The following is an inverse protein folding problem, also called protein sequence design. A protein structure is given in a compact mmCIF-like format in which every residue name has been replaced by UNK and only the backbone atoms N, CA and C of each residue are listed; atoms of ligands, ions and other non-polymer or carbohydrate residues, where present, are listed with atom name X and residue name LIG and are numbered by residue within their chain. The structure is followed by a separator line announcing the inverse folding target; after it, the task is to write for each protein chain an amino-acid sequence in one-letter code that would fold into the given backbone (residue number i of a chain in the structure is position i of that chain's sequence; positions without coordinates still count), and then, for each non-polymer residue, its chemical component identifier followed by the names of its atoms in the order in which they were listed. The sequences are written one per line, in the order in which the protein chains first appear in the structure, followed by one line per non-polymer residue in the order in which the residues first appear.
data_IF_377281110334
#
_entry.id   IF_377281110334
#
_cell.length_a   1.000
_cell.length_b   1.000
_cell.length_c   1.000
_cell.angle_alpha   90.00
_cell.angle_beta   90.00
_cell.angle_gamma   90.00
#
_symmetry.space_group_name_H-M   'P 1'
#
loop_
_entity.id
_entity.type
_entity.pdbx_description
1 polymer ?
#
# COMPACT_ATOMS: atom_id res chain seq x y z
N UNK A 1 10.22 -0.89 -14.89
CA UNK A 1 11.50 0.38 -14.95
C UNK A 1 12.48 -0.48 -15.38
N UNK A 2 13.68 -0.56 -15.64
CA UNK A 2 14.88 -1.13 -15.78
C UNK A 2 15.93 -0.27 -15.95
N UNK A 3 16.39 0.61 -15.27
CA UNK A 3 17.73 1.31 -15.69
C UNK A 3 18.93 1.15 -14.36
N UNK A 4 19.83 2.10 -14.81
CA UNK A 4 21.36 1.49 -14.00
C UNK A 4 20.92 1.94 -12.36
N UNK A 5 20.38 3.16 -12.25
CA UNK A 5 19.92 3.33 -10.82
C UNK A 5 18.90 2.76 -10.08
N UNK A 6 17.88 2.55 -10.88
CA UNK A 6 16.87 1.91 -10.66
C UNK A 6 16.46 0.93 -11.32
N UNK A 7 15.63 -0.01 -10.48
CA UNK A 7 15.19 -1.42 -11.28
C UNK A 7 13.63 -1.74 -10.43
N UNK A 8 12.52 -1.76 -11.34
CA UNK A 8 11.47 -2.17 -10.88
C UNK A 8 10.44 -3.37 -11.59
N UNK A 9 10.49 -4.54 -10.85
CA UNK A 9 9.50 -5.61 -11.27
C UNK A 9 8.41 -5.88 -10.37
N UNK A 10 7.30 -5.39 -11.22
CA UNK A 10 6.07 -5.67 -10.64
C UNK A 10 4.53 -6.70 -11.02
N UNK A 11 4.68 -7.71 -10.82
CA UNK A 11 3.65 -8.76 -10.93
C UNK A 11 2.18 -8.97 -10.25
N UNK A 12 0.61 -8.46 -10.82
CA UNK A 12 -0.40 -8.88 -10.26
C UNK A 12 -0.98 -9.61 -10.69
N UNK A 13 -1.66 -10.70 -10.52
CA UNK A 13 -2.95 -11.11 -10.79
C UNK A 13 -4.09 -11.02 -10.07
N UNK A 14 -5.05 -10.61 -10.51
CA UNK A 14 -6.36 -10.39 -9.58
C UNK A 14 -7.73 -11.63 -10.47
N UNK A 15 -8.25 -12.39 -9.23
CA UNK A 15 -9.47 -12.83 -10.16
C UNK A 15 -10.60 -12.20 -9.14
N UNK A 16 -11.27 -11.61 -9.70
CA UNK A 16 -12.54 -10.67 -9.52
C UNK A 16 -13.82 -11.25 -8.93
N UNK A 17 -13.75 -12.51 -9.19
CA UNK A 17 -14.98 -13.31 -8.85
C UNK A 17 -14.48 -14.57 -8.32
N UNK A 18 -13.61 -14.97 -7.37
CA UNK A 18 -12.87 -16.27 -6.75
C UNK A 18 -14.02 -17.06 -6.49
N UNK A 19 -14.82 -18.31 -7.19
CA UNK A 19 -15.05 -19.62 -6.80
C UNK A 19 -16.24 -19.03 -7.68
N UNK A 20 -16.45 -18.46 -8.69
CA UNK A 20 -17.54 -18.25 -9.31
C UNK A 20 -18.25 -17.40 -8.60
N UNK A 21 -18.37 -16.85 -7.68
CA UNK A 21 -18.99 -15.87 -6.92
C UNK A 21 -18.77 -14.26 -7.03
N UNK A 22 -19.47 -13.96 -7.49
CA UNK A 22 -19.67 -12.31 -8.16
C UNK A 22 -18.99 -11.31 -7.01
N UNK A 23 -17.51 -10.06 -6.77
CA UNK A 23 -18.05 -9.54 -5.58
C UNK A 23 -17.01 -10.36 -4.68
N UNK A 24 -16.23 -11.49 -4.96
CA UNK A 24 -14.94 -11.60 -4.22
C UNK A 24 -14.07 -11.46 -4.95
N UNK A 25 -13.13 -10.62 -4.41
CA UNK A 25 -11.56 -10.49 -5.05
C UNK A 25 -10.54 -11.04 -4.76
N UNK A 26 -9.84 -11.50 -5.51
CA UNK A 26 -8.69 -12.22 -5.10
C UNK A 26 -7.56 -11.91 -5.82
N UNK A 27 -6.95 -11.27 -5.02
CA UNK A 27 -4.89 -10.46 -5.84
C UNK A 27 -4.11 -11.33 -4.81
N UNK A 28 -2.97 -11.43 -6.20
CA UNK A 28 -1.79 -12.06 -5.68
C UNK A 28 -0.66 -10.88 -6.54
N UNK A 29 0.49 -10.56 -5.42
CA UNK A 29 1.06 -9.21 -6.22
C UNK A 29 2.53 -9.75 -5.44
N UNK A 30 3.50 -9.39 -6.73
CA UNK A 30 4.84 -9.67 -6.56
C UNK A 30 5.51 -8.26 -6.57
N UNK A 31 6.49 -7.74 -6.16
CA UNK A 31 7.62 -6.62 -6.47
C UNK A 31 8.52 -6.82 -5.95
N UNK A 32 9.47 -5.98 -6.84
CA UNK A 32 11.20 -6.34 -6.40
C UNK A 32 11.52 -5.37 -7.20
N UNK A 33 12.12 -4.00 -5.98
CA UNK A 33 12.46 -3.04 -6.08
C UNK A 33 14.14 -2.81 -6.06
N UNK A 34 14.76 -2.18 -6.27
CA UNK A 34 16.57 -2.38 -6.31
C UNK A 34 16.73 -0.57 -6.61
N UNK A 35 17.05 -0.09 -5.70
CA UNK A 35 17.75 1.63 -5.80
C UNK A 35 18.88 1.56 -5.85
N UNK A 36 20.15 1.78 -6.33
CA UNK A 36 21.33 1.64 -6.26
C UNK A 36 21.69 3.29 -6.21
N UNK A 37 22.89 3.42 -5.14
CA UNK A 37 23.90 4.41 -5.63
C UNK A 37 25.02 4.48 -6.59
N UNK A 38 24.00 4.91 -8.28
CA UNK A 38 25.44 4.39 -9.13
C UNK A 38 26.09 5.67 -9.51
N UNK A 39 25.92 6.63 -8.65
CA UNK A 39 26.46 8.23 -9.19
C UNK A 39 28.16 8.08 -7.90
N UNK A 40 29.14 8.58 -8.18
CA UNK A 40 30.26 9.11 -7.43
C UNK A 40 29.55 10.22 -6.75
N UNK A 41 29.57 10.43 -5.20
CA UNK A 41 28.82 11.49 -4.58
C UNK A 41 30.34 13.08 -4.79
N UNK A 42 31.59 12.40 -5.55
CA UNK A 42 32.42 13.13 -5.06
C UNK A 42 32.13 14.17 -6.74
N UNK A 43 32.08 13.43 -8.05
CA UNK A 43 32.66 13.73 -9.10
C UNK A 43 31.10 14.14 -9.95
N UNK A 44 29.69 13.06 -9.08
CA UNK A 44 29.11 13.42 -10.19
C UNK A 44 29.08 12.44 -10.93
N UNK A 45 30.27 11.50 -11.64
CA UNK A 45 30.00 10.70 -12.42
C UNK A 45 28.90 9.40 -12.30
N UNK A 46 28.97 8.53 -13.68
CA UNK A 46 28.75 7.46 -13.34
C UNK A 46 29.49 6.83 -12.98
N UNK A 47 28.92 5.65 -11.76
CA UNK A 47 30.00 4.59 -11.54
C UNK A 47 29.46 3.22 -11.37
N UNK A 48 29.29 2.25 -12.16
CA UNK A 48 28.83 0.60 -12.24
C UNK A 48 29.51 0.32 -10.67
N UNK A 49 30.44 0.15 -10.40
CA UNK A 49 30.72 -0.44 -9.33
C UNK A 49 29.94 0.12 -7.68
N UNK A 50 29.55 1.34 -7.82
CA UNK A 50 29.39 2.60 -6.99
C UNK A 50 27.88 1.40 -6.54
N UNK A 51 27.01 0.89 -7.54
CA UNK A 51 25.76 0.48 -7.60
C UNK A 51 25.63 -0.75 -7.22
N UNK A 52 26.87 -1.83 -6.97
CA UNK A 52 26.92 -2.63 -6.43
C UNK A 52 27.20 -2.89 -5.14
N UNK A 53 28.05 -1.95 -4.85
CA UNK A 53 28.05 -1.62 -3.51
C UNK A 53 27.47 -0.65 -2.34
N UNK A 54 26.50 -0.02 -2.85
CA UNK A 54 25.73 0.99 -2.23
C UNK A 54 24.27 0.77 -2.76
N UNK A 55 22.92 -0.08 -2.23
CA UNK A 55 21.77 -0.28 -2.97
C UNK A 55 20.79 -0.38 -1.18
N UNK A 56 19.39 0.09 -1.41
CA UNK A 56 18.26 -0.57 -1.01
C UNK A 56 17.39 -1.61 -2.15
N UNK A 57 17.54 -2.48 -1.56
CA UNK A 57 16.48 -4.11 -2.03
C UNK A 57 15.37 -4.15 -2.00
N UNK A 58 14.12 -3.77 -2.15
CA UNK A 58 12.92 -4.18 -1.70
C UNK A 58 12.06 -5.35 -1.96
N UNK A 59 12.11 -6.66 -1.92
CA UNK A 59 11.26 -7.61 -2.33
C UNK A 59 10.05 -7.86 -1.73
N UNK A 60 8.97 -8.07 -2.14
CA UNK A 60 7.44 -8.22 -1.38
C UNK A 60 6.32 -8.89 -2.12
N UNK A 61 6.16 -9.81 -1.68
CA UNK A 61 4.63 -10.69 -1.83
C UNK A 61 3.16 -10.35 -1.09
N UNK A 62 2.30 -9.99 -1.83
CA UNK A 62 0.98 -9.68 -1.09
C UNK A 62 0.07 -10.32 -1.70
N UNK A 63 -0.91 -10.89 -0.72
CA UNK A 63 -1.83 -11.92 -0.36
C UNK A 63 -3.60 -10.84 -0.05
N UNK A 64 -3.79 -10.66 -1.28
CA UNK A 64 -5.51 -10.20 -0.60
C UNK A 64 -6.83 -10.74 -0.92
N UNK A 65 -7.98 -10.54 -0.38
CA UNK A 65 -9.01 -11.30 -0.38
C UNK A 65 -10.05 -9.86 -0.20
N UNK A 66 -10.93 -9.61 -1.02
CA UNK A 66 -11.65 -8.66 -1.22
C UNK A 66 -13.39 -9.18 -1.25
N UNK A 67 -14.18 -9.27 -0.37
CA UNK A 67 -15.64 -9.64 0.21
C UNK A 67 -16.71 -8.18 0.33
N UNK A 68 -17.55 -8.37 -1.08
CA UNK A 68 -18.58 -7.39 -0.68
C UNK A 68 -19.23 -7.99 0.49
N UNK A 69 -20.06 -7.19 1.62
CA UNK A 69 -21.10 -7.41 2.28
C UNK A 69 -22.67 -7.28 1.44
N UNK A 70 -22.99 -7.98 2.33
CA UNK A 70 -24.93 -7.67 2.50
C UNK A 70 -25.20 -7.30 3.25
N UNK A 71 -24.58 -6.99 4.60
CA UNK A 71 -25.19 -6.32 5.61
C UNK A 71 -24.12 -5.22 5.78
N UNK A 72 -24.12 -4.03 6.47
CA UNK A 72 -25.93 -3.43 6.43
C UNK A 72 -26.43 -2.75 5.09
N UNK A 73 -25.36 -2.25 3.96
CA UNK A 73 -26.00 -2.49 2.88
C UNK A 73 -24.93 -2.99 1.74
N UNK A 74 -25.06 -2.89 0.58
CA UNK A 74 -24.50 -3.71 -0.71
C UNK A 74 -23.22 -2.80 -1.22
N UNK A 75 -23.04 -1.63 -0.32
CA UNK A 75 -21.74 -0.80 -0.71
C UNK A 75 -21.00 -1.12 0.39
N UNK A 76 -20.57 -2.09 1.34
CA UNK A 76 -20.14 -2.57 1.82
C UNK A 76 -18.54 -3.17 1.54
N UNK A 77 -17.49 -3.22 1.53
CA UNK A 77 -16.57 -4.26 1.39
C UNK A 77 -15.85 -4.65 1.97
N UNK A 78 -15.34 -5.74 2.69
CA UNK A 78 -14.21 -6.31 3.63
C UNK A 78 -13.07 -6.50 2.67
N UNK A 79 -11.86 -6.09 3.28
CA UNK A 79 -10.23 -6.36 2.43
C UNK A 79 -9.92 -6.53 3.19
N UNK A 80 -8.72 -8.34 3.65
CA UNK A 80 -7.85 -8.62 3.95
C UNK A 80 -6.84 -9.09 2.78
N UNK A 81 -5.81 -8.59 3.70
CA UNK A 81 -4.24 -8.34 2.65
C UNK A 81 -2.76 -8.88 3.61
N UNK A 82 -2.18 -10.11 3.40
CA UNK A 82 -1.31 -10.92 4.13
C UNK A 82 0.02 -9.82 3.14
N UNK A 83 0.72 -9.72 3.53
CA UNK A 83 1.80 -9.02 3.26
C UNK A 83 2.80 -9.26 3.59
N UNK A 84 4.45 -9.69 2.85
CA UNK A 84 5.30 -10.00 2.92
C UNK A 84 6.62 -9.07 2.58
N UNK A 85 7.10 -8.23 3.11
CA UNK A 85 7.82 -7.35 2.52
C UNK A 85 9.26 -7.53 3.27
N UNK A 86 10.55 -7.78 2.48
CA UNK A 86 12.10 -7.46 3.10
C UNK A 86 12.87 -6.41 2.23
N UNK A 87 13.41 -5.62 3.08
CA UNK A 87 14.42 -5.07 2.70
C UNK A 87 15.82 -5.23 3.48
N UNK A 88 16.68 -4.75 2.33
CA UNK A 88 18.11 -4.99 1.97
C UNK A 88 18.42 -3.87 1.87
N UNK A 89 19.68 -3.48 2.57
CA UNK A 89 20.19 -2.40 2.70
C UNK A 89 21.86 -2.74 2.54
N UNK A 90 22.55 -2.21 1.69
CA UNK A 90 24.10 -2.31 1.58
C UNK A 90 24.78 -0.73 1.48
N UNK A 91 25.73 -0.15 2.79
CA UNK A 91 26.01 1.18 2.51
C UNK A 91 25.16 1.89 2.01
N UNK A 92 24.05 2.05 2.50
CA UNK A 92 23.30 2.98 2.04
C UNK A 92 22.48 4.18 3.39
N UNK A 93 23.52 4.93 3.99
CA UNK A 93 23.04 5.44 4.95
C UNK A 93 22.01 6.78 4.88
N UNK A 94 21.51 6.95 4.01
CA UNK A 94 20.78 8.89 3.18
C UNK A 94 19.40 8.35 4.04
N UNK A 95 18.69 7.28 4.25
CA UNK A 95 17.63 6.62 4.60
C UNK A 95 17.52 6.70 6.11
N UNK A 96 18.05 5.57 6.68
CA UNK A 96 17.85 5.77 8.11
C UNK A 96 19.64 6.20 8.92
N UNK A 97 19.25 6.90 9.71
CA UNK A 97 20.08 7.65 10.48
C UNK A 97 20.99 6.47 11.23
N UNK A 98 22.07 6.06 11.23
CA UNK A 98 23.27 5.50 12.23
C UNK A 98 23.39 3.74 11.27
N UNK A 99 21.92 3.56 10.93
CA UNK A 99 22.20 2.33 9.91
C UNK A 99 22.79 2.02 8.29
N UNK A 100 23.87 1.61 8.46
CA UNK A 100 24.86 1.75 6.86
C UNK A 100 24.35 0.08 6.05
N UNK A 101 24.29 -1.08 6.52
CA UNK A 101 23.63 -2.38 6.14
C UNK A 101 23.11 -2.94 7.08
N UNK A 102 21.91 -3.98 6.07
CA UNK A 102 21.12 -4.65 7.41
C UNK A 102 19.89 -5.11 6.55
N UNK A 103 19.19 -6.28 6.28
CA UNK A 103 18.26 -6.54 6.37
C UNK A 103 17.22 -6.63 7.35
N UNK A 104 15.90 -6.63 6.84
CA UNK A 104 14.50 -6.10 7.61
C UNK A 104 13.82 -6.91 7.25
N UNK A 105 12.68 -7.63 7.53
CA UNK A 105 11.76 -8.41 7.13
C UNK A 105 10.43 -7.53 8.34
N UNK A 106 9.55 -7.79 7.16
CA UNK A 106 8.05 -7.11 7.83
C UNK A 106 7.14 -8.21 7.36
N UNK A 107 6.19 -8.83 7.98
CA UNK A 107 4.83 -9.52 7.81
C UNK A 107 4.03 -8.80 8.03
N UNK A 108 3.17 -8.26 7.57
CA UNK A 108 2.05 -7.54 7.90
C UNK A 108 0.76 -8.16 7.57
N UNK A 109 -0.52 -7.71 8.56
CA UNK A 109 -1.85 -8.34 7.96
C UNK A 109 -2.57 -6.66 8.10
N UNK A 110 -3.19 -6.40 7.19
CA UNK A 110 -4.06 -5.40 6.75
C UNK A 110 -5.75 -5.59 6.83
N UNK A 111 -6.48 -5.37 7.60
CA UNK A 111 -7.78 -5.37 7.48
C UNK A 111 -8.53 -3.90 7.08
N UNK A 112 -9.21 -4.21 6.57
CA UNK A 112 -10.17 -2.49 5.49
C UNK A 112 -11.50 -2.80 5.48
N UNK A 113 -12.51 -2.07 6.33
CA UNK A 113 -13.70 -1.73 5.65
C UNK A 113 -13.75 -0.50 4.72
N UNK A 114 -14.14 -0.59 3.62
CA UNK A 114 -14.39 0.50 2.82
C UNK A 114 -16.14 0.25 2.20
N UNK A 115 -17.13 1.67 2.23
CA UNK A 115 -17.95 2.03 1.68
C UNK A 115 -17.74 2.38 0.79
N UNK A 116 -18.44 2.33 -0.50
CA UNK A 116 -18.66 3.31 -1.75
C UNK A 116 -19.94 3.40 -2.22
N UNK A 117 -20.79 3.90 -1.73
CA UNK A 117 -21.89 4.57 -2.08
C UNK A 117 -22.40 6.04 -2.70
N UNK A 118 -21.29 6.94 -3.79
CA UNK A 118 -21.18 7.81 -4.50
C UNK A 118 -22.62 7.68 -5.89
N UNK A 119 -23.70 9.21 -5.41
CA UNK A 119 -24.30 8.92 -6.55
C UNK A 119 -23.78 9.97 -7.86
N UNK A 120 -24.19 9.51 -8.92
CA UNK A 120 -23.91 10.63 -10.35
C UNK A 120 -22.24 10.07 -10.88
N UNK A 121 -21.77 11.06 -11.21
CA UNK A 121 -20.25 10.59 -12.19
C UNK A 121 -19.41 10.49 -10.81
N UNK A 122 -18.20 9.63 -11.17
CA UNK A 122 -17.29 9.54 -10.32
C UNK A 122 -16.36 10.34 -10.00
N UNK A 123 -16.63 11.59 -11.27
CA UNK A 123 -15.21 12.30 -11.30
C UNK A 123 -16.17 13.11 -10.31
N UNK A 124 -17.70 13.44 -10.56
CA UNK A 124 -18.33 14.74 -9.97
C UNK A 124 -19.73 14.35 -9.17
N UNK A 125 -19.20 13.84 -8.18
CA UNK A 125 -20.11 12.67 -7.63
C UNK A 125 -21.82 13.67 -7.10
N UNK A 126 -22.73 13.36 -7.06
CA UNK A 126 -24.01 14.60 -6.87
C UNK A 126 -24.33 14.74 -5.31
N UNK A 127 -23.87 13.41 -4.74
CA UNK A 127 -24.29 12.74 -3.01
C UNK A 127 -23.61 12.02 -3.00
N UNK A 128 -23.80 11.40 -1.65
CA UNK A 128 -23.99 9.51 -1.27
C UNK A 128 -22.46 9.98 -0.11
N UNK A 129 -21.59 8.85 0.04
CA UNK A 129 -20.70 8.82 0.90
C UNK A 129 -19.51 8.14 0.15
N UNK A 130 -18.50 7.86 0.42
CA UNK A 130 -17.34 7.18 0.28
C UNK A 130 -16.38 7.06 1.25
N UNK A 131 -16.46 5.95 2.56
CA UNK A 131 -15.12 6.24 3.33
C UNK A 131 -14.82 4.98 3.07
N UNK A 132 -13.56 4.98 3.76
CA UNK A 132 -12.76 3.26 4.45
C UNK A 132 -11.76 3.89 5.89
N UNK A 133 -12.04 2.03 6.38
CA UNK A 133 -11.00 2.37 7.57
C UNK A 133 -10.00 1.21 7.19
N UNK A 134 -9.17 1.18 7.88
CA UNK A 134 -8.47 -0.13 7.86
C UNK A 134 -7.55 0.29 8.54
N UNK A 135 -6.58 -1.00 9.57
CA UNK A 135 -6.04 -1.09 10.33
C UNK A 135 -5.19 -2.05 9.70
N UNK A 136 -3.78 -2.17 10.11
CA UNK A 136 -2.46 -2.61 9.82
C UNK A 136 -1.42 -3.24 10.82
N UNK A 137 -1.71 -4.05 10.72
CA UNK A 137 -0.33 -4.53 12.15
C UNK A 137 0.70 -5.52 11.61
N UNK A 138 1.59 -5.56 12.37
CA UNK A 138 2.96 -6.19 11.97
C UNK A 138 2.84 -7.91 12.98
N UNK A 139 3.42 -8.76 12.68
CA UNK A 139 3.21 -10.22 13.28
C UNK A 139 4.04 -9.13 14.58
N UNK A 140 3.31 -9.64 16.35
CA UNK A 140 4.08 -9.74 17.36
C UNK A 140 5.21 -10.52 17.18
N UNK A 141 6.54 -10.18 16.89
CA UNK A 141 7.54 -11.26 17.30
C UNK A 141 8.26 -11.40 18.26
N UNK A 142 8.03 -10.04 19.06
CA UNK A 142 8.51 -10.67 20.60
C UNK A 142 7.53 -11.54 21.01
N UNK A 143 6.23 -11.00 20.74
CA UNK A 143 5.21 -12.10 21.95
C UNK A 143 5.64 -13.48 21.39
N UNK A 144 6.14 -13.91 20.24
CA UNK A 144 6.00 -15.29 19.62
C UNK A 144 7.46 -15.73 20.26
N UNK A 145 8.90 -15.01 20.64
CA UNK A 145 9.71 -15.63 21.62
C UNK A 145 10.62 -15.15 20.25
N UNK A 146 10.60 -14.88 19.48
CA UNK A 146 11.66 -14.36 18.27
C UNK A 146 12.34 -12.90 19.38
N UNK A 147 13.37 -13.10 19.78
CA UNK A 147 13.98 -12.27 20.17
C UNK A 147 15.27 -11.86 19.37
N UNK A 148 15.39 -10.46 19.06
CA UNK A 148 16.16 -9.50 18.58
C UNK A 148 17.67 -9.79 19.45
N UNK A 149 18.32 -10.41 18.58
CA UNK A 149 19.25 -10.26 19.28
C UNK A 149 20.42 -8.95 19.18
N UNK A 150 21.02 -8.41 20.11
CA UNK A 150 21.80 -7.36 20.09
C UNK A 150 21.56 -6.34 19.00
N UNK A 151 22.63 -5.84 18.32
CA UNK A 151 22.59 -4.43 16.94
C UNK A 151 21.56 -4.65 16.02
N UNK A 152 21.05 -5.85 15.98
CA UNK A 152 19.74 -5.87 15.03
C UNK A 152 18.33 -5.77 15.34
N UNK A 153 18.40 -4.67 16.12
CA UNK A 153 17.07 -4.27 16.51
C UNK A 153 15.49 -3.77 15.88
N UNK A 154 16.43 -3.54 14.38
CA UNK A 154 15.57 -2.92 13.18
C UNK A 154 15.22 -4.24 12.43
N UNK A 155 15.56 -5.92 12.65
CA UNK A 155 15.33 -6.55 11.19
C UNK A 155 13.90 -6.77 11.31
N UNK A 156 13.05 -6.64 12.66
CA UNK A 156 11.95 -7.30 12.70
C UNK A 156 10.76 -5.90 13.51
N UNK A 157 10.60 -5.15 12.14
CA UNK A 157 9.56 -3.80 12.98
C UNK A 157 8.39 -4.47 13.31
N UNK A 158 8.19 -4.08 14.63
CA UNK A 158 6.82 -3.90 15.16
C UNK A 158 6.00 -2.68 15.17
N UNK A 159 4.47 -3.00 14.99
CA UNK A 159 3.87 -1.37 14.60
C UNK A 159 2.38 -1.72 13.78
N UNK A 160 1.26 -1.21 14.79
CA UNK A 160 0.31 -1.65 14.08
C UNK A 160 0.11 0.64 14.19
N UNK A 161 -0.54 0.40 12.44
CA UNK A 161 -1.11 1.62 11.51
C UNK A 161 -2.58 1.77 11.40
N UNK A 162 -3.22 2.94 11.81
CA UNK A 162 -4.68 3.11 11.20
C UNK A 162 -4.76 4.00 10.33
N UNK A 163 -5.47 4.07 9.12
CA UNK A 163 -5.95 4.84 8.01
C UNK A 163 -7.47 5.01 8.36
N UNK A 164 -8.10 6.36 8.38
CA UNK A 164 -9.64 6.66 8.00
C UNK A 164 -9.67 7.88 7.42
N UNK A 165 -10.13 7.39 5.79
CA UNK A 165 -10.38 8.70 5.01
C UNK A 165 -11.57 8.22 4.24
N UNK A 166 -12.50 9.75 4.55
CA UNK A 166 -13.60 9.30 4.42
C UNK A 166 -14.60 10.96 3.41
N UNK A 167 -15.42 10.84 2.73
CA UNK A 167 -15.68 11.94 2.01
C UNK A 167 -17.19 11.70 2.25
N UNK A 168 -17.90 12.61 1.89
CA UNK A 168 -19.39 13.01 2.04
C UNK A 168 -19.93 13.84 1.07
N UNK A 169 -20.60 13.62 0.44
CA UNK A 169 -21.57 14.73 -0.86
C UNK A 169 -22.90 14.88 -0.60
N UNK A 170 -23.05 16.00 -0.55
CA UNK A 170 -24.25 16.53 -0.08
C UNK A 170 -24.78 17.89 -1.03
N UNK A 171 -26.01 17.29 -2.01
CA UNK A 171 -26.11 18.71 -2.63
C UNK A 171 -27.04 19.53 -1.62
N UNK A 172 -26.20 20.94 -2.37
CA UNK A 172 -26.96 22.14 -1.76
C UNK A 172 -27.85 22.71 -2.74
N UNK A 173 -29.62 23.18 -2.24
CA UNK A 173 -30.01 23.95 -3.19
C UNK A 173 -30.76 22.96 -4.16
N UNK A 174 -31.41 24.03 -5.00
CA UNK A 174 -32.16 22.93 -6.53
C UNK A 174 -31.12 22.57 -7.43
N UNK A 175 -31.77 21.83 -8.00
CA UNK A 175 -30.64 21.56 -9.58
C UNK A 175 -31.26 22.58 -10.24
N UNK A 176 -30.61 23.29 -11.30
CA UNK A 176 -30.94 24.33 -12.38
C UNK A 176 -30.15 23.85 -13.59
N UNK A 177 -31.32 24.84 -14.51
CA UNK A 177 -30.51 24.60 -15.78
C UNK A 177 -31.92 23.37 -16.64
N UNK A 178 -31.78 23.75 -17.67
CA UNK A 178 -32.98 23.15 -18.84
C UNK A 178 -32.92 21.96 -18.48
N UNK A 179 -31.43 20.83 -18.41
CA UNK A 179 -31.65 19.54 -17.87
C UNK A 179 -30.90 19.16 -16.51
N UNK A 180 -31.86 20.26 -15.79
CA UNK A 180 -31.27 20.08 -13.96
C UNK A 180 -29.81 19.83 -13.41
N UNK A 181 -29.03 19.93 -14.30
CA UNK A 181 -27.69 19.24 -14.46
C UNK A 181 -26.68 19.62 -13.54
N UNK A 182 -26.85 21.40 -12.86
CA UNK A 182 -26.73 21.93 -12.05
C UNK A 182 -26.58 22.23 -10.60
N UNK A 183 -25.83 22.17 -9.93
CA UNK A 183 -26.36 22.12 -8.62
C UNK A 183 -24.95 22.20 -7.95
N UNK A 184 -24.92 23.12 -6.73
CA UNK A 184 -23.66 23.17 -5.88
C UNK A 184 -23.71 21.70 -5.06
N UNK A 185 -22.35 21.09 -4.83
CA UNK A 185 -22.27 19.67 -4.32
C UNK A 185 -21.34 20.68 -2.99
N UNK A 186 -21.21 19.91 -1.53
CA UNK A 186 -20.64 20.26 -0.43
C UNK A 186 -19.67 18.55 -0.15
N UNK A 187 -18.35 18.79 -0.10
CA UNK A 187 -17.71 17.80 -0.26
C UNK A 187 -16.89 18.03 1.13
#
# INVERSE_FOLDING_TARGET
SNGKAYRSYNFSFTEPWLGGKKRNAFTISYFNTKYANAYNPVTGAYCKSCGDTSYIKTIGIGVSLGKQLKWPDDYFSLIYSLNFQQYKLKNYSNIFQGIKSGTSTNISLKIGLARSATQGNPIFPTGGSNFMVSGQFTLPYTLLGITKDGDNQYLLPEFHKWLFNGEYYVPIGKARGAEKNKQFILK
#
